data_IF_592012567701
#
_entry.id   IF_592012567701
#
_cell.length_a   1.000
_cell.length_b   1.000
_cell.length_c   1.000
_cell.angle_alpha   90.00
_cell.angle_beta   90.00
_cell.angle_gamma   90.00
#
_symmetry.space_group_name_H-M   'P 1'
#
loop_
_entity.id
_entity.type
_entity.pdbx_description
1 polymer ?
#
# COMPACT_ATOMS: atom_id res chain seq x y z
N UNK A 1 48.41 -32.99 -42.43
CA UNK A 1 47.66 -34.39 -42.56
C UNK A 1 48.34 -35.35 -41.35
N UNK A 2 47.06 -36.66 -41.38
CA UNK A 2 45.60 -36.53 -42.32
C UNK A 2 44.53 -36.51 -41.45
N UNK A 3 43.37 -36.53 -41.60
CA UNK A 3 42.11 -37.94 -42.05
C UNK A 3 41.63 -38.16 -41.22
N UNK A 4 40.80 -38.46 -40.89
CA UNK A 4 39.44 -39.14 -41.68
C UNK A 4 37.89 -38.72 -41.24
N UNK A 5 36.82 -38.24 -41.72
CA UNK A 5 35.77 -38.68 -42.34
C UNK A 5 35.06 -40.06 -42.30
N UNK A 6 34.09 -40.46 -41.56
CA UNK A 6 33.14 -41.38 -41.99
C UNK A 6 31.85 -41.51 -41.19
N UNK A 7 30.43 -40.80 -41.45
CA UNK A 7 29.27 -41.29 -42.23
C UNK A 7 29.18 -43.17 -42.01
N UNK A 8 27.83 -43.34 -41.36
CA UNK A 8 27.76 -44.01 -42.23
C UNK A 8 25.65 -44.07 -41.14
N UNK A 9 24.60 -44.22 -41.94
CA UNK A 9 23.66 -44.50 -42.25
C UNK A 9 22.82 -46.10 -41.72
N UNK A 10 22.17 -46.08 -41.06
CA UNK A 10 21.49 -47.37 -41.00
C UNK A 10 19.60 -47.20 -41.31
N UNK A 11 18.96 -47.87 -41.86
CA UNK A 11 18.10 -47.43 -42.06
C UNK A 11 16.90 -48.82 -41.79
N UNK A 12 15.90 -48.55 -42.02
CA UNK A 12 14.93 -49.88 -42.10
C UNK A 12 14.51 -50.62 -40.65
N UNK A 13 13.28 -50.68 -40.26
CA UNK A 13 12.19 -51.73 -40.73
C UNK A 13 11.07 -51.41 -40.07
N UNK A 14 9.85 -52.19 -41.28
CA UNK A 14 8.72 -52.20 -41.35
C UNK A 14 7.43 -53.10 -40.98
N UNK A 15 6.58 -52.25 -40.15
CA UNK A 15 5.54 -53.88 -39.88
C UNK A 15 4.19 -52.98 -39.35
N UNK A 16 2.79 -53.09 -39.91
CA UNK A 16 2.57 -53.51 -40.39
C UNK A 16 1.01 -54.10 -39.65
N UNK A 17 -0.32 -53.28 -39.59
CA UNK A 17 -1.33 -53.87 -39.68
C UNK A 17 -2.32 -54.67 -38.42
N UNK A 18 -2.97 -54.37 -37.53
CA UNK A 18 -4.39 -55.00 -37.99
C UNK A 18 -5.50 -54.17 -36.56
N UNK A 19 -6.57 -53.58 -37.10
CA UNK A 19 -8.27 -53.82 -36.62
C UNK A 19 -8.58 -53.80 -35.13
N UNK A 20 -9.62 -52.77 -35.10
CA UNK A 20 -10.94 -53.00 -34.86
C UNK A 20 -11.10 -53.43 -33.15
N UNK A 21 -11.30 -52.48 -32.09
CA UNK A 21 -12.88 -52.54 -31.60
C UNK A 21 -13.49 -51.44 -30.91
N UNK A 22 -14.78 -51.53 -30.78
CA UNK A 22 -15.02 -49.92 -30.30
C UNK A 22 -15.73 -50.51 -28.80
N UNK A 23 -15.51 -49.13 -28.01
CA UNK A 23 -16.06 -49.25 -26.84
C UNK A 23 -15.79 -47.93 -25.98
N UNK A 24 -17.37 -47.20 -26.47
CA UNK A 24 -18.04 -46.67 -24.74
C UNK A 24 -17.63 -45.75 -24.10
N UNK A 25 -18.36 -44.65 -24.21
CA UNK A 25 -18.34 -43.12 -23.18
C UNK A 25 -17.71 -43.57 -21.91
N UNK A 26 -17.67 -41.86 -21.44
CA UNK A 26 -17.68 -41.51 -20.32
C UNK A 26 -17.20 -40.12 -20.22
N UNK A 27 -17.85 -38.56 -20.09
CA UNK A 27 -17.18 -37.64 -19.78
C UNK A 27 -16.58 -37.13 -18.90
N UNK A 28 -15.09 -37.36 -18.78
CA UNK A 28 -14.40 -36.85 -17.73
C UNK A 28 -14.98 -35.53 -17.16
N UNK A 29 -15.28 -35.40 -16.26
CA UNK A 29 -16.06 -34.01 -15.56
C UNK A 29 -14.31 -33.18 -15.48
N UNK A 30 -14.76 -32.16 -16.60
CA UNK A 30 -13.83 -30.96 -16.07
C UNK A 30 -13.66 -29.97 -15.02
N UNK A 31 -12.59 -30.61 -13.87
CA UNK A 31 -12.69 -29.74 -12.85
C UNK A 31 -11.64 -28.51 -13.68
N UNK A 32 -12.20 -27.20 -13.24
CA UNK A 32 -11.90 -26.17 -13.69
C UNK A 32 -12.09 -25.17 -12.53
N UNK A 33 -10.88 -25.49 -11.80
CA UNK A 33 -10.79 -24.37 -10.74
C UNK A 33 -11.01 -22.55 -10.99
N UNK A 34 -12.03 -22.08 -11.06
CA UNK A 34 -12.49 -21.01 -10.65
C UNK A 34 -11.76 -20.08 -10.31
N UNK A 35 -10.25 -19.50 -10.09
CA UNK A 35 -10.07 -18.68 -9.12
C UNK A 35 -10.54 -17.62 -8.74
N UNK A 36 -10.85 -17.82 -7.14
CA UNK A 36 -10.90 -16.46 -6.39
C UNK A 36 -10.42 -15.76 -6.24
N UNK A 37 -10.68 -14.30 -7.12
CA UNK A 37 -10.35 -13.06 -6.82
C UNK A 37 -12.06 -12.27 -6.21
N UNK A 38 -11.85 -12.10 -5.01
CA UNK A 38 -13.03 -11.06 -4.32
C UNK A 38 -11.99 -10.36 -3.90
N UNK A 39 -11.12 -9.31 -4.22
CA UNK A 39 -10.56 -8.26 -4.15
C UNK A 39 -10.36 -8.29 -2.87
N UNK A 40 -8.93 -8.07 -2.03
CA UNK A 40 -8.61 -6.92 -0.63
C UNK A 40 -9.53 -5.87 -0.54
N UNK A 41 -10.66 -5.89 0.37
CA UNK A 41 -11.00 -4.60 1.07
C UNK A 41 -10.38 -5.13 2.04
N UNK A 42 -8.85 -4.84 2.69
CA UNK A 42 -8.44 -5.08 3.72
C UNK A 42 -7.22 -3.68 4.19
N UNK A 43 -7.56 -2.97 4.96
CA UNK A 43 -6.48 -2.28 5.64
C UNK A 43 -6.96 -0.70 5.66
N UNK A 44 -7.97 -0.06 5.11
CA UNK A 44 -7.78 1.31 5.36
C UNK A 44 -8.26 1.95 6.69
N UNK A 45 -8.94 0.84 7.31
CA UNK A 45 -9.24 1.31 9.19
C UNK A 45 -7.76 0.42 9.66
N UNK A 46 -7.35 1.55 10.34
CA UNK A 46 -5.77 1.51 11.06
C UNK A 46 -4.74 2.68 10.50
N UNK A 47 -4.99 3.19 9.25
CA UNK A 47 -3.96 3.86 8.91
C UNK A 47 -4.03 5.25 9.41
N UNK A 48 -3.26 5.61 9.21
CA UNK A 48 -3.12 7.04 10.30
C UNK A 48 -2.33 8.43 9.40
N UNK A 49 -3.19 9.71 9.12
CA UNK A 49 -2.28 11.03 8.90
C UNK A 49 -2.03 11.64 9.96
N UNK A 50 -1.03 12.30 10.03
CA UNK A 50 -0.32 13.04 10.98
C UNK A 50 -0.11 14.77 10.40
N UNK A 51 -0.85 16.01 11.14
CA UNK A 51 -0.31 17.46 10.58
C UNK A 51 1.16 17.24 11.00
N UNK A 52 1.06 17.75 12.65
CA UNK A 52 2.32 18.38 12.88
C UNK A 52 3.29 17.22 14.13
N UNK A 53 4.10 17.61 14.92
CA UNK A 53 4.37 16.43 16.29
C UNK A 53 3.55 16.85 17.64
N UNK A 54 3.09 18.08 17.61
CA UNK A 54 2.33 18.78 18.37
C UNK A 54 1.16 18.28 18.58
N UNK A 55 0.31 17.65 17.40
CA UNK A 55 -1.26 17.20 17.22
C UNK A 55 -0.89 15.51 17.44
N UNK A 56 -2.14 15.12 18.10
CA UNK A 56 -2.72 13.57 17.42
C UNK A 56 -2.58 12.81 15.99
N UNK A 57 -1.82 12.45 15.99
CA UNK A 57 -2.54 11.27 14.67
C UNK A 57 -4.19 10.98 14.25
N UNK A 58 -4.41 11.14 12.79
CA UNK A 58 -5.55 11.45 12.74
C UNK A 58 -5.97 10.07 11.66
N UNK A 59 -7.30 9.43 12.09
CA UNK A 59 -7.85 7.88 11.56
C UNK A 59 -7.68 8.32 10.10
N UNK A 60 -7.72 7.58 9.21
CA UNK A 60 -8.09 7.79 8.09
C UNK A 60 -9.44 6.96 8.29
N UNK A 61 -10.45 7.41 7.57
CA UNK A 61 -11.73 7.54 6.71
C UNK A 61 -11.74 6.97 5.86
N UNK A 62 -11.25 7.54 4.52
CA UNK A 62 -11.71 7.29 2.95
C UNK A 62 -10.06 7.52 2.44
N UNK A 63 -10.17 6.55 1.33
CA UNK A 63 -8.90 6.44 0.34
C UNK A 63 -9.31 6.35 -0.97
N UNK A 64 -8.96 7.45 -1.57
CA UNK A 64 -9.26 7.21 -3.20
C UNK A 64 -8.05 7.13 -4.48
N UNK A 65 -7.98 6.96 -5.24
CA UNK A 65 -7.48 7.22 -6.47
C UNK A 65 -5.17 6.44 -6.07
N UNK A 66 -5.52 5.67 -5.65
CA UNK A 66 -4.26 4.89 -5.14
C UNK A 66 -3.56 4.88 -6.37
N UNK A 67 -2.19 5.07 -6.45
CA UNK A 67 -1.19 4.64 -7.31
C UNK A 67 -1.30 5.91 -8.99
N UNK A 68 -2.13 6.78 -8.55
CA UNK A 68 -3.18 7.68 -9.60
C UNK A 68 -2.06 8.95 -9.54
N UNK A 69 -2.48 9.94 -10.63
CA UNK A 69 -2.12 11.27 -10.56
C UNK A 69 -2.84 12.28 -9.00
N UNK A 70 -4.35 11.43 -8.82
CA UNK A 70 -4.68 12.59 -8.02
C UNK A 70 -5.34 11.76 -6.89
N UNK A 71 -3.93 10.44 -6.39
CA UNK A 71 -4.80 9.92 -5.03
C UNK A 71 -4.95 10.69 -3.73
N UNK A 72 -5.78 10.44 -3.17
CA UNK A 72 -6.52 11.23 -2.30
C UNK A 72 -6.37 10.11 -0.76
N UNK A 73 -6.37 10.91 0.70
CA UNK A 73 -6.66 10.16 1.84
C UNK A 73 -8.01 11.49 2.66
N UNK A 74 -8.75 11.48 3.58
CA UNK A 74 -9.29 12.05 4.39
C UNK A 74 -9.13 10.97 5.77
N UNK A 75 -8.61 11.58 6.62
CA UNK A 75 -8.48 11.23 7.91
C UNK A 75 -9.41 12.35 9.28
N UNK A 76 -9.64 11.23 10.26
CA UNK A 76 -10.32 12.81 11.41
C UNK A 76 -10.01 12.15 12.48
N UNK A 77 -9.75 13.36 13.33
CA UNK A 77 -9.20 13.31 14.76
C UNK A 77 -10.55 11.83 15.56
N UNK A 78 -9.84 11.16 16.17
CA UNK A 78 -11.11 10.29 17.18
C UNK A 78 -10.26 10.79 18.47
N UNK A 79 -11.92 10.30 19.15
CA UNK A 79 -11.43 10.62 20.57
C UNK A 79 -10.75 9.37 21.14
N UNK A 80 -10.48 8.26 20.70
CA UNK A 80 -9.22 7.44 21.14
C UNK A 80 -7.93 8.03 20.26
N UNK A 81 -7.95 8.53 19.55
CA UNK A 81 -6.34 9.06 19.02
C UNK A 81 -6.12 9.78 20.25
N UNK A 82 -7.00 11.24 20.11
CA UNK A 82 -6.29 12.23 21.02
C UNK A 82 -6.39 11.76 22.30
N UNK A 83 -7.01 10.57 23.15
CA UNK A 83 -6.77 10.54 24.58
C UNK A 83 -5.22 9.54 24.44
N UNK A 84 -4.76 8.62 23.93
CA UNK A 84 -4.28 8.00 23.58
C UNK A 84 -2.81 9.00 23.37
N UNK A 85 -2.82 10.16 22.39
CA UNK A 85 -1.45 11.24 22.09
C UNK A 85 -1.25 12.14 23.68
N UNK A 86 -2.28 12.28 24.41
CA UNK A 86 -2.16 13.19 25.48
C UNK A 86 -1.78 12.48 26.63
N UNK A 87 -1.85 10.68 26.92
CA UNK A 87 -1.78 9.94 27.73
C UNK A 87 -0.09 9.38 27.05
N UNK A 88 0.01 9.40 26.09
CA UNK A 88 1.53 8.90 25.81
C UNK A 88 2.75 10.18 25.47
N UNK A 89 1.73 11.29 25.67
CA UNK A 89 2.48 12.83 26.17
C UNK A 89 3.24 13.36 24.16
N UNK A 90 2.66 12.77 23.20
CA UNK A 90 2.96 13.54 21.66
C UNK A 90 2.12 14.59 21.46
N UNK A 91 1.14 15.14 22.04
CA UNK A 91 0.54 16.00 22.12
C UNK A 91 0.85 17.56 22.89
N UNK A 92 1.76 18.38 22.08
CA UNK A 92 1.90 19.70 22.81
C UNK A 92 3.18 19.62 23.66
N UNK A 93 3.92 18.72 23.70
CA UNK A 93 4.77 18.19 24.91
C UNK A 93 5.64 18.66 25.55
N UNK A 94 4.60 18.85 26.37
CA UNK A 94 4.94 19.62 28.15
C UNK A 94 4.35 20.98 28.17
N UNK A 95 3.16 21.28 27.36
CA UNK A 95 2.35 22.54 27.72
C UNK A 95 1.17 22.27 28.19
N UNK A 96 0.87 21.25 28.65
CA UNK A 96 -0.55 20.66 29.79
C UNK A 96 0.12 20.45 30.84
N UNK A 97 -0.75 20.51 32.75
CA UNK A 97 -0.28 20.66 33.43
C UNK A 97 -1.13 18.69 33.71
N UNK A 98 -1.86 18.21 32.74
CA UNK A 98 -2.22 16.52 33.22
C UNK A 98 -2.55 16.21 31.88
N UNK A 99 -2.73 14.79 31.52
CA UNK A 99 -3.60 14.18 30.52
C UNK A 99 -4.85 14.86 30.15
N UNK A 100 -5.65 14.92 31.39
CA UNK A 100 -7.08 15.33 31.38
C UNK A 100 -7.19 16.70 30.98
N UNK A 101 -6.44 17.96 31.03
CA UNK A 101 -6.40 19.00 30.40
C UNK A 101 -6.15 18.83 29.40
N UNK A 102 -4.81 17.91 28.50
CA UNK A 102 -4.87 17.85 27.52
C UNK A 102 -5.82 17.43 26.51
N UNK A 103 -6.76 16.43 27.09
CA UNK A 103 -7.77 15.71 26.32
C UNK A 103 -9.21 16.57 26.36
N UNK A 104 -9.35 17.57 27.39
CA UNK A 104 -10.22 18.22 27.55
C UNK A 104 -10.00 19.27 26.31
N UNK A 105 -8.59 20.35 26.34
CA UNK A 105 -8.07 21.30 25.31
C UNK A 105 -8.36 20.50 24.10
N UNK A 106 -7.90 19.40 23.30
CA UNK A 106 -7.53 18.82 22.26
C UNK A 106 -8.95 18.66 21.65
N UNK A 107 -9.55 18.03 22.57
CA UNK A 107 -11.16 17.73 22.16
C UNK A 107 -11.88 18.82 21.43
N UNK A 108 -11.39 20.48 21.77
CA UNK A 108 -12.58 21.01 22.29
C UNK A 108 -11.97 21.92 20.21
N UNK A 109 -10.61 21.63 20.52
CA UNK A 109 -10.06 21.83 19.13
C UNK A 109 -10.03 21.03 17.46
N UNK A 110 -9.80 19.65 18.00
CA UNK A 110 -9.55 18.76 16.94
C UNK A 110 -10.57 17.82 16.83
N UNK A 111 -11.41 17.90 17.84
CA UNK A 111 -12.84 16.62 17.53
C UNK A 111 -13.20 16.77 16.67
N UNK A 112 -13.01 15.34 15.47
CA UNK A 112 -13.89 15.11 14.14
C UNK A 112 -13.67 16.19 13.22
N UNK A 113 -12.41 17.47 13.30
CA UNK A 113 -11.80 17.92 12.22
C UNK A 113 -11.19 16.91 11.31
N UNK A 114 -11.12 17.16 10.02
CA UNK A 114 -10.52 16.43 9.06
C UNK A 114 -9.14 17.11 8.05
N UNK A 115 -8.07 16.04 8.12
CA UNK A 115 -6.80 16.34 7.29
C UNK A 115 -6.74 15.60 6.39
N UNK A 116 -6.29 16.17 4.75
CA UNK A 116 -6.93 15.54 3.85
C UNK A 116 -5.22 15.78 3.19
N UNK A 117 -4.75 14.35 2.48
CA UNK A 117 -3.77 13.97 1.85
C UNK A 117 -3.94 13.90 0.36
N UNK A 118 -3.06 14.53 -0.61
CA UNK A 118 -3.61 14.36 -1.91
C UNK A 118 -1.91 14.73 -2.49
N UNK A 119 -1.59 12.98 -3.46
CA UNK A 119 -0.48 12.99 -3.98
C UNK A 119 -0.81 12.85 -5.83
N UNK A 120 0.35 13.05 -6.14
CA UNK A 120 0.87 12.88 -7.63
C UNK A 120 1.96 11.49 -7.71
N UNK A 121 1.54 10.65 -7.89
CA UNK A 121 2.55 9.44 -7.90
C UNK A 121 2.97 9.35 -9.29
N UNK A 122 2.49 10.03 -10.55
CA UNK A 122 3.52 10.00 -11.61
C UNK A 122 4.81 11.22 -10.98
N UNK A 123 4.37 12.21 -10.72
CA UNK A 123 5.51 12.93 -10.45
C UNK A 123 5.98 12.88 -8.66
N UNK A 124 5.93 12.17 -8.14
CA UNK A 124 6.02 11.84 -6.26
C UNK A 124 6.39 12.59 -5.50
N UNK A 125 4.99 13.60 -5.56
CA UNK A 125 4.59 14.90 -4.59
C UNK A 125 3.51 14.36 -3.98
N UNK A 126 3.28 15.17 -2.81
CA UNK A 126 2.49 14.80 -2.07
C UNK A 126 1.73 16.37 -1.05
N UNK A 127 0.94 16.68 -0.81
CA UNK A 127 0.05 17.76 0.03
C UNK A 127 -0.08 17.16 1.40
N UNK A 128 -0.29 17.57 2.09
CA UNK A 128 -0.27 17.18 3.51
C UNK A 128 -0.98 18.56 4.44
N UNK A 129 -2.13 18.71 4.28
CA UNK A 129 -2.65 19.74 4.72
C UNK A 129 -2.11 20.91 3.99
N UNK A 130 -1.97 22.07 4.62
CA UNK A 130 -0.79 22.84 3.65
C UNK A 130 0.33 23.06 3.47
N UNK A 131 1.22 21.72 3.79
CA UNK A 131 2.23 21.42 3.21
C UNK A 131 2.54 20.63 2.16
N UNK A 132 3.45 21.01 0.93
CA UNK A 132 4.02 20.24 -0.29
C UNK A 132 5.23 19.61 -0.16
N UNK A 133 5.37 18.86 0.03
CA UNK A 133 6.69 17.49 -0.79
C UNK A 133 6.92 17.09 -2.05
N UNK A 134 8.33 16.53 -2.25
CA UNK A 134 8.37 15.75 -3.50
C UNK A 134 9.85 15.05 -2.59
N UNK A 135 9.31 13.70 -3.32
CA UNK A 135 10.23 12.63 -2.98
C UNK A 135 11.38 13.12 -3.61
N UNK A 136 12.63 12.01 -2.90
CA UNK A 136 12.59 11.90 -1.82
C UNK A 136 12.31 13.11 -0.77
N UNK A 137 11.76 12.91 0.68
CA UNK A 137 11.56 13.64 1.51
C UNK A 137 12.65 13.59 2.58
N UNK A 138 12.89 14.39 3.79
CA UNK A 138 13.77 14.43 5.02
C UNK A 138 13.25 13.50 6.15
N UNK A 139 13.53 12.66 6.86
CA UNK A 139 12.74 11.94 7.42
C UNK A 139 13.02 13.30 9.02
N UNK A 140 12.44 13.77 9.41
CA UNK A 140 12.15 14.81 10.56
C UNK A 140 11.20 15.82 11.07
N UNK A 141 10.64 15.89 12.16
CA UNK A 141 9.40 16.87 12.54
C UNK A 141 9.01 18.70 11.81
N UNK A 142 10.26 18.89 11.81
CA UNK A 142 10.31 20.35 11.51
C UNK A 142 10.43 20.54 9.65
N UNK A 143 10.62 19.43 8.44
CA UNK A 143 10.11 19.81 7.62
C UNK A 143 8.83 18.97 7.18
N UNK A 144 8.61 18.00 8.27
CA UNK A 144 7.18 17.73 8.13
C UNK A 144 7.10 15.92 7.75
N UNK A 145 8.55 15.75 7.14
CA UNK A 145 8.41 14.56 6.54
C UNK A 145 8.60 13.11 6.80
N UNK A 146 8.74 13.27 8.39
CA UNK A 146 8.48 11.80 8.92
C UNK A 146 6.54 11.54 8.72
N UNK A 147 6.22 12.47 8.58
CA UNK A 147 4.54 12.31 8.39
C UNK A 147 4.28 12.50 6.74
N UNK A 148 5.09 12.99 5.72
CA UNK A 148 4.91 13.05 4.39
C UNK A 148 4.91 11.88 3.93
N UNK A 149 6.44 10.62 4.29
CA UNK A 149 6.37 9.83 3.68
C UNK A 149 5.93 8.66 4.05
N UNK A 150 5.38 8.32 4.69
CA UNK A 150 4.39 7.57 4.95
C UNK A 150 2.88 7.72 4.63
N UNK A 151 2.51 8.77 4.29
CA UNK A 151 0.90 8.93 3.49
C UNK A 151 1.51 8.91 1.78
N UNK A 152 2.35 9.46 2.16
CA UNK A 152 2.37 9.35 0.19
C UNK A 152 2.82 7.30 0.04
N UNK A 153 3.85 6.82 0.51
CA UNK A 153 3.55 5.68 0.55
C UNK A 153 2.00 4.78 0.56
N UNK A 154 0.93 5.52 1.73
CA UNK A 154 0.08 4.92 1.28
C UNK A 154 -1.09 5.14 0.17
N UNK A 155 -0.87 6.43 -0.33
CA UNK A 155 -1.21 7.15 -1.62
C UNK A 155 -0.68 5.90 -2.70
N UNK A 156 0.66 5.93 -3.04
CA UNK A 156 1.35 5.07 -4.41
C UNK A 156 2.49 4.25 -3.76
N UNK A 157 1.55 3.31 -3.16
CA UNK A 157 2.85 1.98 -2.99
C UNK A 157 3.38 1.53 -4.26
N UNK A 158 2.99 1.58 -5.65
CA UNK A 158 3.32 1.11 -6.89
C UNK A 158 4.43 2.29 -7.29
N UNK A 159 4.84 3.53 -6.80
CA UNK A 159 5.84 4.34 -7.10
C UNK A 159 7.12 3.54 -6.86
N UNK A 160 8.00 3.48 -7.42
CA UNK A 160 9.06 3.00 -7.66
C UNK A 160 10.64 4.07 -7.46
N UNK A 161 10.29 5.37 -7.66
CA UNK A 161 11.05 6.37 -6.80
C UNK A 161 11.84 6.45 -5.63
N UNK A 162 13.11 6.80 -5.43
CA UNK A 162 13.13 6.92 -3.49
C UNK A 162 12.03 7.30 -2.67
N UNK A 163 11.42 6.91 -1.52
CA UNK A 163 10.51 7.43 -0.55
C UNK A 163 11.85 7.06 0.82
N UNK A 164 12.55 7.94 1.18
CA UNK A 164 13.33 7.68 2.37
C UNK A 164 12.45 7.63 3.40
N UNK A 165 12.82 6.11 3.63
CA UNK A 165 12.55 5.74 5.25
C UNK A 165 13.20 4.67 5.50
N UNK A 166 14.61 4.95 6.05
CA UNK A 166 14.84 3.96 7.09
C UNK A 166 15.32 4.72 7.84
#
# INVERSE_FOLDING_TARGET
>A
MPTSKALNKAKLNRGSFSRLALRQMSPTRAFLLAASLSSLATGASGAELQRSCIEPPATVIEITGVNTKHARAVAKFTEPDITKACYEGYVNQGGYASPEECIRETKATLLGDAIGAEANCGKGTIKLGQMSFKMPVENNCASGGIFAAPAFRMLCPGYRGKVVNE
#
